data_IF_144234340913
#
_entry.id   IF_144234340913
#
_cell.length_a   1.000
_cell.length_b   1.000
_cell.length_c   1.000
_cell.angle_alpha   90.00
_cell.angle_beta   90.00
_cell.angle_gamma   90.00
#
_symmetry.space_group_name_H-M   'P 1'
#
loop_
_entity.id
_entity.type
_entity.pdbx_description
1 polymer ?
#
# COMPACT_ATOMS: atom_id res chain seq x y z
N UNK A 1 20.74 -1.82 5.64
CA UNK A 1 20.62 -3.07 4.68
C UNK A 1 19.48 -2.15 3.49
N UNK A 2 19.22 -3.08 2.79
CA UNK A 2 18.71 -2.38 1.46
C UNK A 2 17.40 -3.98 0.87
N UNK A 3 16.58 -4.08 0.93
CA UNK A 3 15.41 -4.91 0.65
C UNK A 3 14.75 -4.65 -0.77
N UNK A 4 14.75 -5.30 -1.95
CA UNK A 4 14.03 -4.94 -2.70
C UNK A 4 13.06 -6.05 -3.05
N UNK A 5 11.66 -6.02 -3.69
CA UNK A 5 10.89 -7.20 -4.22
C UNK A 5 9.71 -6.86 -5.29
N UNK A 6 9.66 -7.56 -6.04
CA UNK A 6 7.98 -7.38 -7.11
C UNK A 6 7.26 -7.72 -7.10
N UNK A 7 6.11 -7.08 -5.98
CA UNK A 7 4.77 -6.59 -6.00
C UNK A 7 3.94 -6.03 -6.37
N UNK A 8 2.48 -6.14 -6.59
CA UNK A 8 1.78 -5.19 -6.57
C UNK A 8 1.68 -4.33 -8.21
N UNK A 9 2.36 -5.04 -9.18
CA UNK A 9 2.30 -4.66 -10.48
C UNK A 9 4.10 -3.82 -10.41
N UNK A 10 4.73 -3.54 -9.41
CA UNK A 10 5.63 -2.21 -9.15
C UNK A 10 7.08 -3.26 -8.44
N UNK A 11 7.80 -2.23 -7.81
CA UNK A 11 9.09 -2.54 -7.46
C UNK A 11 8.58 -2.01 -6.26
N UNK A 12 8.88 -2.70 -4.23
CA UNK A 12 8.99 -2.33 -3.47
C UNK A 12 10.01 -2.06 -2.97
N UNK A 13 11.06 -1.34 -2.48
CA UNK A 13 12.15 -1.36 -2.11
C UNK A 13 12.59 -0.59 -0.45
N UNK A 14 12.79 -1.22 0.29
CA UNK A 14 13.11 -0.66 1.67
C UNK A 14 14.70 -0.12 1.93
N UNK A 15 15.20 0.59 2.36
CA UNK A 15 16.16 0.96 2.62
C UNK A 15 16.05 1.41 4.04
N UNK A 16 16.73 0.45 4.94
CA UNK A 16 16.67 0.78 6.52
C UNK A 16 18.12 0.67 7.11
N UNK A 17 18.05 1.69 7.91
CA UNK A 17 19.45 2.07 8.31
C UNK A 17 19.83 1.88 10.41
N UNK A 18 18.62 1.73 10.68
CA UNK A 18 18.62 1.02 12.14
C UNK A 18 19.62 -0.32 12.21
N UNK A 19 20.15 -0.41 12.85
CA UNK A 19 20.94 -1.61 13.93
C UNK A 19 19.99 -2.64 14.26
N UNK A 20 19.78 -3.39 14.28
CA UNK A 20 19.18 -4.39 15.25
C UNK A 20 17.44 -4.61 15.56
N UNK A 21 17.16 -4.05 14.11
CA UNK A 21 16.12 -4.23 13.25
C UNK A 21 15.80 -5.47 12.90
N UNK A 22 14.88 -6.46 13.45
CA UNK A 22 14.83 -7.96 13.23
C UNK A 22 14.30 -8.13 12.17
N UNK A 23 14.67 -9.28 11.39
CA UNK A 23 14.54 -9.74 9.62
C UNK A 23 13.05 -10.21 9.43
N UNK A 24 12.14 -10.45 10.99
CA UNK A 24 11.55 -10.84 10.79
C UNK A 24 9.89 -9.64 10.69
N UNK A 25 11.16 -8.13 10.64
CA UNK A 25 10.05 -7.19 11.17
C UNK A 25 9.96 -6.98 9.61
N UNK A 26 11.48 -7.17 8.85
CA UNK A 26 11.55 -6.77 7.52
C UNK A 26 10.82 -7.58 6.57
N UNK A 27 10.53 -9.18 6.83
CA UNK A 27 9.80 -9.81 6.24
C UNK A 27 8.39 -9.49 6.44
N UNK A 28 7.60 -9.45 7.69
CA UNK A 28 6.41 -8.89 7.67
C UNK A 28 5.55 -7.69 7.22
N UNK A 29 6.88 -6.62 6.78
CA UNK A 29 6.66 -5.60 5.69
C UNK A 29 6.43 -6.18 4.34
N UNK A 30 7.42 -6.75 3.61
CA UNK A 30 7.25 -7.56 2.24
C UNK A 30 6.22 -8.71 2.27
N UNK A 31 5.81 -9.44 3.11
CA UNK A 31 4.37 -10.15 3.44
C UNK A 31 3.33 -9.57 2.82
N UNK A 32 3.04 -8.33 4.20
CA UNK A 32 2.31 -7.15 3.91
C UNK A 32 1.96 -6.63 2.54
N UNK A 33 3.04 -6.50 1.55
CA UNK A 33 2.78 -5.81 0.41
C UNK A 33 2.28 -7.22 -0.56
N UNK A 34 2.74 -8.71 -0.29
CA UNK A 34 2.05 -9.40 -0.99
C UNK A 34 0.33 -9.97 -0.23
N UNK A 35 0.49 -9.26 0.67
CA UNK A 35 -1.17 -9.68 1.21
C UNK A 35 -1.93 -8.44 0.54
N UNK A 36 -1.61 -7.02 0.37
CA UNK A 36 -2.11 -5.95 -0.32
C UNK A 36 -2.44 -6.25 -1.71
N UNK A 37 -0.99 -7.13 -2.57
CA UNK A 37 -1.34 -7.53 -3.70
C UNK A 37 -2.76 -8.35 -4.50
N UNK A 38 -2.97 -9.77 -2.85
CA UNK A 38 -3.08 -10.68 -2.80
C UNK A 38 -5.14 -10.09 -2.92
N UNK A 39 -5.00 -9.11 -2.17
CA UNK A 39 -6.47 -8.55 -1.81
C UNK A 39 -6.93 -6.98 -2.46
N UNK A 40 -5.72 -6.26 -3.59
CA UNK A 40 -6.21 -5.31 -4.08
C UNK A 40 -6.17 -5.69 -5.30
N UNK A 41 -5.27 -6.55 -6.06
CA UNK A 41 -5.08 -6.36 -7.14
C UNK A 41 -6.59 -6.66 -8.20
N UNK A 42 -6.50 -5.68 -9.38
CA UNK A 42 -7.67 -5.57 -10.09
C UNK A 42 -7.72 -6.57 -11.42
N UNK A 43 -6.18 -7.24 -11.29
CA UNK A 43 -5.57 -9.01 -12.39
C UNK A 43 -5.84 -9.99 -11.99
N UNK A 44 -6.16 -10.10 -10.44
CA UNK A 44 -6.43 -11.64 -10.03
C UNK A 44 -7.51 -11.70 -10.28
N UNK A 45 -8.19 -12.63 -9.73
CA UNK A 45 -9.71 -12.93 -10.16
C UNK A 45 -10.02 -13.41 -8.99
N UNK A 46 -9.16 -13.52 -8.32
CA UNK A 46 -9.45 -14.19 -6.93
C UNK A 46 -9.70 -13.07 -5.43
N UNK A 47 -8.89 -11.63 -5.98
CA UNK A 47 -8.93 -10.77 -5.05
C UNK A 47 -10.44 -10.24 -4.77
N UNK A 48 -10.16 -9.75 -3.53
CA UNK A 48 -11.37 -8.98 -3.08
C UNK A 48 -12.19 -8.20 -3.90
N UNK A 49 -10.54 -7.00 -4.26
CA UNK A 49 -11.57 -6.04 -5.24
C UNK A 49 -12.45 -6.35 -6.80
N UNK A 50 -11.07 -7.44 -7.27
CA UNK A 50 -11.97 -8.04 -8.47
C UNK A 50 -13.01 -8.50 -8.13
N UNK A 51 -13.62 -9.34 -7.07
CA UNK A 51 -14.33 -9.76 -6.67
C UNK A 51 -15.53 -9.22 -6.58
N UNK A 52 -15.57 -7.70 -6.05
CA UNK A 52 -16.22 -6.03 -5.71
C UNK A 52 -16.87 -5.93 -7.00
N UNK A 53 -15.78 -5.61 -7.96
CA UNK A 53 -15.87 -5.04 -9.30
C UNK A 53 -17.24 -5.90 -10.22
N UNK A 54 -17.00 -7.15 -10.00
CA UNK A 54 -17.74 -8.18 -11.02
C UNK A 54 -19.75 -8.87 -9.46
N UNK A 55 -19.65 -7.40 -8.36
CA UNK A 55 -20.74 -8.15 -7.63
C UNK A 55 -20.44 -9.34 -7.12
N UNK A 56 -19.58 -10.45 -6.87
CA UNK A 56 -19.44 -11.51 -6.70
C UNK A 56 -18.64 -11.68 -4.84
N UNK A 57 -18.48 -10.35 -4.67
CA UNK A 57 -18.08 -9.98 -3.37
C UNK A 57 -19.41 -8.82 -3.26
N UNK A 58 -20.37 -8.67 -1.57
CA UNK A 58 -20.70 -7.80 -0.83
C UNK A 58 -19.50 -6.72 -0.20
N UNK A 59 -20.10 -5.75 0.11
CA UNK A 59 -19.01 -4.59 0.55
C UNK A 59 -19.10 -4.83 2.27
N UNK A 60 -20.08 -5.55 2.69
CA UNK A 60 -20.08 -5.89 4.04
C UNK A 60 -19.54 -7.33 4.57
N UNK A 61 -19.03 -8.29 3.11
CA UNK A 61 -18.32 -9.27 3.49
C UNK A 61 -16.94 -9.31 3.10
N UNK A 62 -16.27 -7.88 2.83
CA UNK A 62 -15.39 -7.97 2.22
C UNK A 62 -14.40 -7.94 3.46
N UNK A 63 -13.01 -7.90 3.24
CA UNK A 63 -11.75 -7.36 4.70
C UNK A 63 -12.06 -6.15 5.38
N UNK A 64 -12.14 -6.10 6.55
CA UNK A 64 -11.50 -4.76 7.09
C UNK A 64 -10.88 -3.77 6.25
N UNK A 65 -9.72 -4.12 5.89
CA UNK A 65 -8.85 -2.94 4.77
C UNK A 65 -9.50 -2.69 3.71
N UNK A 66 -10.06 -4.06 3.01
CA UNK A 66 -10.94 -3.12 1.65
C UNK A 66 -12.31 -2.06 2.35
N UNK A 67 -12.80 -2.23 3.34
CA UNK A 67 -13.66 -1.23 3.44
C UNK A 67 -13.23 0.02 4.16
N UNK A 68 -12.25 -0.04 4.79
CA UNK A 68 -11.51 1.19 5.21
C UNK A 68 -10.75 1.59 3.66
N UNK A 69 -10.51 1.29 2.98
CA UNK A 69 -9.89 1.78 1.59
C UNK A 69 -11.01 2.10 0.81
N UNK A 70 -12.19 1.55 0.29
CA UNK A 70 -13.28 2.12 0.31
C UNK A 70 -13.83 3.52 0.84
N UNK A 71 -13.81 3.49 2.23
CA UNK A 71 -14.32 4.65 2.93
C UNK A 71 -13.37 6.04 2.28
N UNK A 72 -11.98 5.38 2.34
CA UNK A 72 -11.43 6.38 2.07
C UNK A 72 -11.07 6.84 0.71
N UNK A 73 -11.84 5.92 -0.32
CA UNK A 73 -12.06 6.73 -1.60
C UNK A 73 -13.27 7.12 -2.02
N UNK A 74 -14.59 7.09 -1.08
CA UNK A 74 -15.46 8.06 -1.31
C UNK A 74 -15.44 9.71 -0.46
N UNK A 75 -14.45 8.97 0.58
CA UNK A 75 -13.61 10.96 0.98
C UNK A 75 -12.87 12.01 0.32
N UNK A 76 -11.92 10.95 -0.26
CA UNK A 76 -11.39 11.65 -1.47
C UNK A 76 -12.16 11.80 -2.91
N UNK A 77 -13.36 11.13 -3.04
CA UNK A 77 -14.51 11.14 -4.27
C UNK A 77 -15.30 12.72 -3.86
N UNK A 78 -15.46 12.57 -2.96
CA UNK A 78 -16.17 14.20 -2.15
C UNK A 78 -15.42 15.27 -2.04
N UNK A 79 -14.03 15.13 -2.05
CA UNK A 79 -13.06 16.12 -1.62
C UNK A 79 -12.81 17.10 -3.14
N UNK A 80 -12.41 15.76 -3.74
CA UNK A 80 -12.28 16.39 -5.47
C UNK A 80 -13.20 16.68 -6.33
N UNK A 81 -14.54 17.09 -5.87
CA UNK A 81 -16.00 16.59 -6.48
C UNK A 81 -16.26 16.05 -7.38
N UNK A 82 -15.72 14.71 -7.34
CA UNK A 82 -15.91 13.67 -7.87
C UNK A 82 -14.98 13.29 -9.20
N UNK A 83 -13.94 14.48 -9.47
CA UNK A 83 -12.44 14.50 -10.25
C UNK A 83 -12.01 12.84 -9.88
N UNK A 84 -11.67 12.51 -8.56
CA UNK A 84 -11.26 10.74 -8.22
C UNK A 84 -12.92 10.04 -8.26
N UNK A 85 -12.40 9.17 -8.96
CA UNK A 85 -13.71 8.11 -9.18
C UNK A 85 -12.53 6.84 -9.29
N UNK A 86 -13.49 6.05 -8.66
CA UNK A 86 -13.25 4.33 -8.46
C UNK A 86 -13.72 3.37 -9.45
N UNK A 87 -15.19 3.33 -9.44
CA UNK A 87 -16.37 2.81 -9.95
C UNK A 87 -16.40 3.56 -11.66
N UNK A 88 -16.94 2.27 -12.41
CA UNK A 88 -17.38 2.48 -12.98
C UNK A 88 -16.98 3.40 -14.79
N UNK A 89 -15.38 3.05 -14.25
CA UNK A 89 -14.59 3.90 -15.36
C UNK A 89 -15.06 3.43 -16.77
N UNK A 90 -14.85 4.18 -17.52
CA UNK A 90 -14.86 3.65 -19.00
C UNK A 90 -13.98 2.64 -19.50
N UNK A 91 -12.99 2.89 -19.20
CA UNK A 91 -11.92 1.59 -19.74
C UNK A 91 -11.07 0.96 -18.15
N UNK A 92 -11.05 -0.01 -18.26
CA UNK A 92 -10.55 -1.06 -17.09
C UNK A 92 -11.32 -1.51 -16.54
N UNK A 93 -10.95 -2.15 -15.35
CA UNK A 93 -11.62 -2.81 -14.64
C UNK A 93 -12.68 -2.16 -14.16
N UNK A 94 -13.82 -2.63 -13.60
CA UNK A 94 -15.16 -1.57 -13.02
C UNK A 94 -14.99 -1.29 -12.09
N UNK A 95 -14.27 -2.02 -10.84
CA UNK A 95 -13.53 -1.18 -9.58
C UNK A 95 -11.82 -1.37 -9.80
N UNK A 96 -11.64 0.03 -9.48
CA UNK A 96 -10.04 0.32 -9.30
C UNK A 96 -9.93 1.52 -8.22
N UNK A 97 -9.58 1.00 -6.91
CA UNK A 97 -9.13 1.54 -6.36
C UNK A 97 -7.18 1.96 -6.55
N UNK A 98 -6.65 1.57 -6.98
CA UNK A 98 -5.38 1.45 -7.36
C UNK A 98 -4.68 2.48 -6.62
N UNK A 99 -5.48 3.61 -6.85
CA UNK A 99 -4.53 5.12 -6.88
C UNK A 99 -4.15 5.58 -5.54
N UNK A 100 -5.15 4.91 -4.62
CA UNK A 100 -5.36 4.91 -3.01
C UNK A 100 -4.63 3.85 -2.66
N UNK A 101 -4.37 2.65 -2.89
CA UNK A 101 -3.92 1.39 -2.31
C UNK A 101 -2.67 1.99 -2.20
N UNK A 102 -1.76 2.38 -3.24
CA UNK A 102 -0.31 2.29 -3.20
C UNK A 102 0.30 3.40 -1.43
N UNK A 103 -0.46 4.59 -1.72
CA UNK A 103 -0.29 5.21 -0.53
C UNK A 103 -0.22 4.49 0.59
N UNK A 104 -1.59 4.49 0.83
CA UNK A 104 -2.14 3.68 2.58
C UNK A 104 -1.57 2.28 2.51
N UNK A 105 -1.21 1.37 1.66
CA UNK A 105 -0.44 0.60 2.00
C UNK A 105 1.75 0.50 2.14
N UNK A 106 1.88 1.87 1.79
CA UNK A 106 2.89 1.95 2.27
C UNK A 106 3.36 2.94 3.52
N UNK A 107 1.92 3.74 4.09
CA UNK A 107 2.14 3.96 5.38
C UNK A 107 1.91 3.25 6.22
N UNK A 108 0.59 2.06 6.15
CA UNK A 108 0.73 0.65 7.31
C UNK A 108 2.26 0.11 7.35
N UNK A 109 2.50 -0.14 5.98
CA UNK A 109 4.46 -0.61 6.26
C UNK A 109 5.47 0.22 7.04
N UNK A 110 5.19 1.31 7.23
CA UNK A 110 6.01 2.18 7.50
C UNK A 110 5.44 2.30 9.26
N UNK A 111 4.02 2.19 9.29
CA UNK A 111 3.58 1.89 10.87
C UNK A 111 4.21 0.53 11.40
N UNK A 112 4.34 -0.47 10.42
CA UNK A 112 4.92 -1.33 10.93
C UNK A 112 6.49 -1.49 11.49
N UNK A 113 7.36 -0.70 10.67
CA UNK A 113 8.54 -1.07 10.99
C UNK A 113 8.57 0.09 12.44
N UNK A 114 7.75 1.11 11.97
CA UNK A 114 8.14 2.33 13.63
C UNK A 114 7.65 1.21 14.82
N UNK A 115 6.69 0.55 14.55
CA UNK A 115 6.17 -0.36 16.02
C UNK A 115 7.31 -1.39 16.20
N UNK A 116 8.21 -1.60 15.50
CA UNK A 116 9.57 -2.83 14.99
C UNK A 116 10.57 -1.94 15.74
N UNK A 117 10.18 -0.61 16.09
CA UNK A 117 11.53 0.34 16.74
C UNK A 117 11.85 0.66 15.76
N UNK A 118 11.69 0.80 14.05
CA UNK A 118 12.71 1.39 13.30
C UNK A 118 12.56 3.23 13.23
N UNK A 119 13.58 3.82 13.21
CA UNK A 119 13.69 5.01 12.90
C UNK A 119 13.97 6.22 11.78
N UNK A 120 15.10 5.11 11.00
CA UNK A 120 15.90 5.87 10.11
C UNK A 120 15.82 4.59 8.89
N UNK A 121 14.23 4.63 8.18
CA UNK A 121 14.08 4.32 6.70
C UNK A 121 13.81 4.89 5.72
N UNK A 122 13.30 4.35 4.39
CA UNK A 122 13.13 5.14 3.52
C UNK A 122 12.41 3.81 3.11
N UNK A 123 11.12 3.47 2.63
CA UNK A 123 9.83 3.01 1.86
C UNK A 123 9.71 3.18 0.66
N UNK A 124 9.49 2.66 -0.88
CA UNK A 124 9.04 3.42 -1.67
C UNK A 124 8.57 2.10 -2.57
N UNK A 125 6.96 2.12 -2.70
CA UNK A 125 6.13 1.30 -3.49
C UNK A 125 5.78 2.19 -4.72
N UNK A 126 6.08 1.75 -5.92
CA UNK A 126 6.32 2.36 -7.40
C UNK A 126 5.75 4.01 -7.47
N UNK A 127 6.65 4.42 -6.30
CA UNK A 127 6.37 6.18 -6.31
C UNK A 127 6.19 6.83 -5.15
N UNK A 128 5.20 5.93 -4.45
CA UNK A 128 4.42 6.19 -3.11
C UNK A 128 5.45 5.80 -2.28
N UNK A 129 5.87 6.90 -1.49
CA UNK A 129 7.27 7.00 -0.81
C UNK A 129 6.71 7.35 0.78
N UNK A 130 7.57 6.58 1.80
CA UNK A 130 7.82 7.37 3.36
C UNK A 130 9.40 7.25 3.49
N UNK A 131 9.77 8.07 3.94
CA UNK A 131 11.03 8.73 4.63
C UNK A 131 10.78 8.80 5.67
N UNK A 132 11.69 8.00 7.02
CA UNK A 132 11.98 8.28 8.42
C UNK A 132 13.05 8.99 9.09
N UNK A 133 13.25 9.89 9.76
CA UNK A 133 14.52 10.55 9.99
C UNK A 133 15.88 10.62 8.99
N UNK A 134 17.17 9.73 8.94
CA UNK A 134 18.02 10.50 7.83
C UNK A 134 18.71 8.97 7.82
N UNK A 135 19.33 9.05 6.28
CA UNK A 135 20.18 7.83 5.46
C UNK A 135 21.44 8.19 6.29
N UNK A 136 21.81 9.13 7.00
CA UNK A 136 23.08 9.48 7.63
C UNK A 136 22.48 10.25 9.28
N UNK A 137 23.83 10.05 10.00
CA UNK A 137 23.22 11.75 11.16
C UNK A 137 23.10 12.70 10.56
N UNK A 138 22.22 13.42 10.60
CA UNK A 138 22.19 14.55 10.09
C UNK A 138 21.94 15.32 8.84
N UNK A 139 21.92 14.13 7.82
CA UNK A 139 21.26 14.26 6.48
C UNK A 139 19.59 13.41 6.27
N UNK A 140 18.92 14.18 6.00
CA UNK A 140 17.89 13.40 5.66
C UNK A 140 17.50 12.70 4.12
N UNK A 141 16.78 11.83 4.15
CA UNK A 141 16.60 11.27 2.74
C UNK A 141 16.60 12.04 1.80
N UNK A 142 17.44 11.68 0.58
CA UNK A 142 16.75 12.25 -0.69
C UNK A 142 15.85 12.07 -1.35
N UNK A 143 14.68 12.98 -2.07
CA UNK A 143 13.50 12.04 -2.54
C UNK A 143 13.53 12.96 -4.00
#
# INVERSE_FOLDING_TARGET
MVRVEHVMGTVVSLHLRDPGIADAAVDGVFGWFHEVDARFSTYREDSEVSRLGRGALGVGESSDDVREVLALCDDVHRESEGIFEVWGRRHGPPFDPSALVKGWSVDRAAAMLEGAGARNFYLNAGGDVVGRGGAQPGRGWRV
#
